data_IF_382525604771
#
_entry.id   IF_382525604771
#
_cell.length_a   1.000
_cell.length_b   1.000
_cell.length_c   1.000
_cell.angle_alpha   90.00
_cell.angle_beta   90.00
_cell.angle_gamma   90.00
#
_symmetry.space_group_name_H-M   'P 1'
#
loop_
_entity.id
_entity.type
_entity.pdbx_description
1 polymer ?
#
# COMPACT_ATOMS: atom_id res chain seq x y z
N UNK A 1 -18.91 0.25 -1.38
CA UNK A 1 -20.01 1.87 -1.88
C UNK A 1 -21.02 2.39 -0.66
N UNK A 2 -20.53 2.65 -0.07
CA UNK A 2 -21.34 3.23 0.94
C UNK A 2 -21.19 4.34 1.95
N UNK A 3 -22.17 5.29 2.03
CA UNK A 3 -22.38 6.86 2.54
C UNK A 3 -22.06 7.03 4.07
N UNK A 4 -21.15 8.24 4.47
CA UNK A 4 -21.77 8.63 5.23
C UNK A 4 -20.85 10.01 5.82
N UNK A 5 -21.44 11.03 6.29
CA UNK A 5 -20.92 12.45 6.46
C UNK A 5 -21.85 12.04 8.07
N UNK A 6 -21.20 12.23 9.54
CA UNK A 6 -21.96 12.20 10.79
C UNK A 6 -22.20 13.06 11.15
N UNK A 7 -23.39 14.04 11.48
CA UNK A 7 -23.42 14.90 12.35
C UNK A 7 -24.88 14.76 13.12
N UNK A 8 -24.91 14.45 14.17
CA UNK A 8 -25.98 13.69 14.98
C UNK A 8 -27.14 12.69 14.37
N UNK A 9 -28.48 12.69 14.96
CA UNK A 9 -29.24 11.20 15.08
C UNK A 9 -30.16 11.85 14.21
N UNK A 10 -30.01 12.67 12.91
CA UNK A 10 -31.31 12.69 12.03
C UNK A 10 -30.63 12.33 10.46
N UNK A 11 -31.37 11.53 10.18
CA UNK A 11 -30.81 10.93 8.40
C UNK A 11 -31.80 12.32 7.74
N UNK A 12 -30.77 13.03 7.00
CA UNK A 12 -31.43 14.00 6.29
C UNK A 12 -31.56 13.70 4.18
N UNK A 13 -32.80 13.53 4.42
CA UNK A 13 -33.43 13.30 2.93
C UNK A 13 -33.21 14.59 2.28
N UNK A 14 -32.50 14.76 1.51
CA UNK A 14 -32.61 16.45 0.19
C UNK A 14 -31.95 15.48 -1.05
N UNK A 15 -33.10 15.81 -1.52
CA UNK A 15 -32.93 15.46 -3.51
C UNK A 15 -31.96 15.86 -4.25
N UNK A 16 -30.99 16.09 -3.55
CA UNK A 16 -29.73 16.60 -4.33
C UNK A 16 -28.75 17.00 -3.21
N UNK A 17 -28.82 15.62 -3.01
CA UNK A 17 -27.06 15.34 -1.89
C UNK A 17 -25.89 15.11 -3.56
N UNK A 18 -24.75 15.70 -3.36
CA UNK A 18 -23.89 15.59 -3.91
C UNK A 18 -23.12 14.30 -3.03
N UNK A 19 -23.02 13.17 -3.64
CA UNK A 19 -22.66 11.31 -2.57
C UNK A 19 -21.35 11.95 -3.39
N UNK A 20 -19.94 12.25 -2.17
CA UNK A 20 -19.13 12.24 -2.18
C UNK A 20 -18.15 10.75 -2.23
N UNK A 21 -17.10 10.52 -3.27
CA UNK A 21 -16.86 9.19 -3.54
C UNK A 21 -15.48 9.34 -3.77
N UNK A 22 -15.08 7.92 -3.00
CA UNK A 22 -13.67 7.70 -2.89
C UNK A 22 -12.87 6.38 -2.80
N UNK A 23 -12.10 6.22 -3.97
CA UNK A 23 -11.80 4.73 -3.39
C UNK A 23 -11.11 4.23 -2.43
N UNK A 24 -11.77 3.03 -2.14
CA UNK A 24 -11.53 2.32 -1.06
C UNK A 24 -10.38 2.16 -0.43
N UNK A 25 -9.61 2.30 -1.10
CA UNK A 25 -7.91 2.08 -0.81
C UNK A 25 -7.05 0.68 -1.43
N UNK A 26 -6.19 0.31 -1.27
CA UNK A 26 -5.23 -0.16 -2.08
C UNK A 26 -6.04 -1.99 -1.85
N UNK A 27 -6.68 -2.27 -0.69
CA UNK A 27 -7.32 -3.28 -0.47
C UNK A 27 -8.56 -3.50 -1.26
N UNK A 28 -8.71 -2.71 -1.96
CA UNK A 28 -10.26 -2.60 -3.12
C UNK A 28 -9.58 -3.81 -4.25
N UNK A 29 -8.01 -4.17 -4.36
CA UNK A 29 -7.88 -4.35 -5.70
C UNK A 29 -8.64 -6.32 -5.40
N UNK A 30 -8.72 -6.72 -4.48
CA UNK A 30 -9.58 -7.97 -4.05
C UNK A 30 -10.52 -8.04 -4.29
N UNK A 31 -11.61 -7.24 -4.47
CA UNK A 31 -12.87 -7.13 -4.97
C UNK A 31 -12.84 -6.53 -6.15
N UNK A 32 -11.90 -6.08 -6.86
CA UNK A 32 -11.75 -5.51 -8.15
C UNK A 32 -11.22 -6.78 -8.95
N UNK A 33 -10.88 -7.64 -8.62
CA UNK A 33 -9.97 -9.01 -9.45
C UNK A 33 -10.78 -10.02 -9.34
N UNK A 34 -11.42 -9.98 -8.23
CA UNK A 34 -12.62 -11.33 -8.09
C UNK A 34 -13.44 -11.87 -9.47
N UNK A 35 -14.35 -10.80 -10.03
CA UNK A 35 -14.89 -11.00 -11.50
C UNK A 35 -13.42 -11.85 -12.50
N UNK A 36 -12.60 -11.42 -12.36
CA UNK A 36 -11.53 -12.27 -13.36
C UNK A 36 -10.88 -13.16 -13.13
N UNK A 37 -10.86 -13.33 -12.01
CA UNK A 37 -10.04 -14.79 -11.64
C UNK A 37 -9.99 -16.05 -12.26
N UNK A 38 -11.42 -16.31 -12.90
CA UNK A 38 -11.38 -17.33 -13.53
C UNK A 38 -10.27 -17.61 -15.15
N UNK A 39 -10.55 -16.16 -15.44
CA UNK A 39 -9.72 -15.74 -16.26
C UNK A 39 -7.98 -16.32 -16.45
N UNK A 40 -7.54 -15.38 -15.07
CA UNK A 40 -6.65 -15.48 -14.90
C UNK A 40 -6.21 -17.54 -14.75
N UNK A 41 -7.02 -18.09 -14.30
CA UNK A 41 -7.10 -19.56 -14.04
C UNK A 41 -6.97 -20.31 -15.20
N UNK A 42 -7.69 -20.37 -16.07
CA UNK A 42 -8.03 -20.28 -17.67
C UNK A 42 -6.72 -20.12 -18.16
N UNK A 43 -5.90 -18.70 -18.15
CA UNK A 43 -4.49 -18.19 -18.65
C UNK A 43 -3.58 -19.11 -17.98
N UNK A 44 -3.74 -20.11 -17.18
CA UNK A 44 -2.46 -20.29 -16.65
C UNK A 44 -1.98 -19.58 -15.53
N UNK A 45 -2.42 -18.30 -15.44
CA UNK A 45 -1.21 -17.35 -14.17
C UNK A 45 -0.86 -18.00 -13.04
N UNK A 46 -0.23 -18.17 -12.52
CA UNK A 46 -0.01 -18.50 -11.20
C UNK A 46 0.82 -17.52 -10.48
N UNK A 47 1.35 -16.34 -10.58
CA UNK A 47 1.96 -15.80 -9.74
C UNK A 47 1.33 -14.34 -10.29
N UNK A 48 1.32 -13.39 -9.52
CA UNK A 48 1.16 -11.78 -9.19
C UNK A 48 1.49 -11.33 -8.79
N UNK A 49 2.76 -10.26 -9.23
CA UNK A 49 3.35 -9.25 -8.31
C UNK A 49 2.63 -7.30 -8.45
N UNK A 50 2.44 -7.24 -7.12
CA UNK A 50 1.81 -5.93 -6.87
C UNK A 50 3.15 -4.87 -6.46
N UNK A 51 3.12 -3.65 -7.04
CA UNK A 51 3.55 -2.36 -6.25
C UNK A 51 2.83 -1.63 -6.65
N UNK A 52 3.34 -0.10 -5.61
CA UNK A 52 2.63 0.80 -5.95
C UNK A 52 3.71 1.74 -6.93
N UNK A 53 2.80 2.27 -7.23
CA UNK A 53 3.05 3.60 -8.21
C UNK A 53 3.90 4.60 -8.40
N UNK A 54 4.05 4.66 -6.94
CA UNK A 54 4.63 6.10 -6.27
C UNK A 54 6.57 6.29 -6.19
N UNK A 55 6.86 4.69 -6.64
CA UNK A 55 8.33 4.34 -5.70
C UNK A 55 9.21 4.60 -7.08
N UNK A 56 9.69 4.97 -7.71
CA UNK A 56 10.45 5.30 -8.94
C UNK A 56 11.65 4.40 -8.57
N UNK A 57 12.26 3.88 -7.76
CA UNK A 57 13.44 2.87 -7.74
C UNK A 57 12.73 1.47 -7.42
N UNK A 58 11.27 1.54 -7.74
CA UNK A 58 10.79 0.08 -7.98
C UNK A 58 11.27 -0.75 -9.36
N UNK A 59 11.57 -2.21 -8.87
CA UNK A 59 12.08 -3.25 -9.95
C UNK A 59 10.97 -4.33 -10.35
N UNK A 60 10.16 -3.53 -11.37
CA UNK A 60 8.99 -4.50 -11.96
C UNK A 60 8.98 -5.49 -13.09
N UNK A 61 9.27 -6.84 -12.40
CA UNK A 61 8.85 -7.82 -11.21
C UNK A 61 10.56 -7.64 -10.94
N UNK A 62 10.21 -7.89 -9.74
CA UNK A 62 11.41 -8.16 -8.51
C UNK A 62 11.95 -9.64 -9.07
N UNK A 63 12.50 -10.39 -9.77
CA UNK A 63 12.60 -11.29 -10.55
C UNK A 63 13.42 -12.12 -9.32
N UNK A 64 13.93 -11.77 -8.43
CA UNK A 64 15.47 -12.52 -7.04
C UNK A 64 13.64 -12.40 -5.88
N UNK A 65 13.05 -11.65 -5.91
CA UNK A 65 11.94 -12.26 -4.87
C UNK A 65 11.14 -13.11 -5.21
N UNK A 66 10.68 -12.82 -6.72
CA UNK A 66 9.50 -13.90 -7.53
C UNK A 66 10.46 -15.33 -6.90
N UNK A 67 11.44 -15.67 -7.67
CA UNK A 67 12.59 -16.69 -7.55
C UNK A 67 12.43 -17.24 -6.15
N UNK A 68 12.92 -16.32 -5.23
CA UNK A 68 13.03 -17.03 -3.97
C UNK A 68 11.64 -17.25 -3.01
N UNK A 69 10.69 -16.93 -3.65
CA UNK A 69 9.05 -16.92 -3.51
C UNK A 69 8.84 -18.47 -3.44
N UNK A 70 9.16 -18.76 -5.12
CA UNK A 70 8.84 -19.84 -5.72
C UNK A 70 9.63 -21.38 -5.01
N UNK A 71 11.15 -20.69 -4.86
CA UNK A 71 11.72 -21.72 -4.39
C UNK A 71 11.88 -21.89 -2.76
N UNK A 72 11.22 -20.87 -2.39
CA UNK A 72 10.50 -21.50 -0.31
C UNK A 72 9.42 -21.67 -0.72
N UNK A 73 8.37 -21.99 -1.44
CA UNK A 73 7.06 -22.18 -1.77
C UNK A 73 6.02 -21.31 -0.88
N UNK A 74 6.58 -20.14 -1.16
CA UNK A 74 6.25 -18.92 -0.08
C UNK A 74 4.18 -18.42 -0.97
N UNK A 75 3.11 -18.33 -0.62
CA UNK A 75 2.09 -18.06 -1.01
C UNK A 75 2.01 -16.63 -1.27
N UNK A 76 2.27 -16.13 -0.10
CA UNK A 76 2.24 -14.12 -0.03
C UNK A 76 3.32 -13.70 0.59
N UNK A 77 4.45 -12.98 0.09
CA UNK A 77 5.76 -11.71 0.05
C UNK A 77 5.65 -10.30 0.11
N UNK A 78 5.93 -9.93 1.02
CA UNK A 78 5.79 -8.80 1.61
C UNK A 78 7.47 -8.07 1.09
N UNK A 79 7.80 -6.95 0.32
CA UNK A 79 8.96 -6.44 0.00
C UNK A 79 9.07 -5.07 1.24
N UNK A 80 10.42 -5.37 1.75
CA UNK A 80 10.36 -4.67 3.36
C UNK A 80 11.78 -3.61 3.36
N UNK A 81 11.67 -2.54 3.82
CA UNK A 81 13.36 -1.96 4.13
C UNK A 81 13.41 -1.92 5.83
N UNK A 82 14.41 -1.57 6.56
CA UNK A 82 14.54 -1.32 7.61
C UNK A 82 14.58 -0.18 8.10
N UNK A 83 13.41 -0.06 9.04
CA UNK A 83 13.29 1.67 9.13
C UNK A 83 14.36 2.27 10.79
N UNK A 84 15.01 3.10 10.57
CA UNK A 84 15.68 3.29 11.59
C UNK A 84 15.06 4.38 12.89
N UNK A 85 13.99 4.93 12.20
CA UNK A 85 13.18 5.56 13.28
C UNK A 85 11.55 5.45 13.08
N UNK A 86 11.17 5.30 14.35
CA UNK A 86 9.48 5.47 14.27
C UNK A 86 8.69 6.30 13.50
N UNK A 87 9.28 7.31 13.12
CA UNK A 87 8.85 8.48 13.04
C UNK A 87 8.78 8.31 10.96
N UNK A 88 9.74 7.37 10.57
CA UNK A 88 9.45 7.03 9.07
C UNK A 88 8.49 6.69 8.52
N UNK A 89 7.79 7.55 7.60
CA UNK A 89 6.44 7.79 7.07
C UNK A 89 6.75 6.18 6.30
N UNK A 90 6.72 4.70 6.19
CA UNK A 90 7.07 3.58 5.47
C UNK A 90 5.76 2.76 6.07
N UNK A 91 5.29 1.90 5.90
CA UNK A 91 3.83 1.25 5.94
C UNK A 91 4.67 0.27 6.80
N UNK A 92 4.05 -0.17 7.94
CA UNK A 92 3.76 -1.05 8.77
C UNK A 92 3.16 -2.78 8.32
N UNK A 93 4.13 -3.78 8.48
CA UNK A 93 3.68 -5.07 7.81
C UNK A 93 2.97 -5.39 8.84
N UNK A 94 3.07 -5.23 10.13
CA UNK A 94 1.91 -5.56 11.16
C UNK A 94 0.60 -5.01 10.40
N UNK A 95 -0.31 -6.02 10.34
CA UNK A 95 -2.12 -5.68 10.24
C UNK A 95 -2.73 -5.32 11.64
N UNK A 96 -1.43 -4.48 12.53
CA UNK A 96 -2.05 -3.56 13.47
C UNK A 96 -2.04 -2.09 12.68
N UNK A 97 -2.79 -1.78 12.12
CA UNK A 97 -2.98 -0.52 11.51
C UNK A 97 -2.17 0.56 11.86
N UNK A 98 -0.94 0.78 11.35
CA UNK A 98 0.25 1.83 11.45
C UNK A 98 -0.89 3.07 12.50
N UNK A 99 -2.14 3.25 12.41
CA UNK A 99 -2.70 4.70 13.47
C UNK A 99 -3.52 4.20 14.14
N UNK A 100 -3.15 2.78 14.55
CA UNK A 100 -3.26 2.74 16.09
C UNK A 100 -2.04 1.45 16.77
N UNK A 101 -1.01 1.54 16.53
CA UNK A 101 0.00 1.47 17.03
C UNK A 101 0.64 2.67 17.60
N UNK A 102 0.32 2.65 19.08
CA UNK A 102 0.73 3.88 20.05
C UNK A 102 2.33 3.86 20.25
N UNK A 103 2.54 5.55 19.81
CA UNK A 103 4.09 5.74 19.73
C UNK A 103 5.05 4.86 20.54
N UNK A 104 4.74 4.67 21.70
CA UNK A 104 5.03 3.78 22.78
C UNK A 104 5.65 2.55 22.13
N UNK A 105 4.56 2.09 21.35
CA UNK A 105 4.70 0.52 20.89
C UNK A 105 5.97 0.80 19.13
N UNK A 106 5.51 1.71 18.70
CA UNK A 106 6.42 1.94 17.63
C UNK A 106 7.94 2.27 18.03
N UNK A 107 7.54 3.13 19.19
CA UNK A 107 9.33 2.97 19.54
C UNK A 107 10.26 2.28 20.52
N UNK A 108 9.38 0.91 20.51
CA UNK A 108 9.97 0.11 21.09
C UNK A 108 11.57 -0.34 20.54
N UNK A 109 12.50 -0.40 21.46
CA UNK A 109 13.72 -0.89 20.75
C UNK A 109 14.11 -2.55 20.91
N UNK A 110 14.85 -3.15 20.15
CA UNK A 110 15.36 -4.27 20.42
C UNK A 110 15.82 -5.09 21.46
N UNK A 111 15.25 -5.33 23.04
CA UNK A 111 16.64 -5.94 24.21
C UNK A 111 17.74 -6.29 23.48
N UNK A 112 18.27 -6.92 22.52
CA UNK A 112 19.71 -7.77 22.26
C UNK A 112 20.18 -6.60 21.24
N UNK A 113 19.39 -5.90 20.80
CA UNK A 113 20.20 -4.78 20.30
C UNK A 113 19.81 -2.96 19.98
N UNK A 114 19.60 -2.51 21.08
CA UNK A 114 18.74 -1.30 21.36
C UNK A 114 18.69 0.10 20.39
N UNK A 115 19.67 0.00 19.34
CA UNK A 115 20.10 0.92 17.93
C UNK A 115 18.49 0.50 17.13
N UNK A 116 18.02 -1.08 17.19
CA UNK A 116 17.25 -1.15 16.19
C UNK A 116 15.86 -0.96 16.70
N UNK A 117 14.92 -0.83 15.94
CA UNK A 117 13.39 -0.78 16.45
C UNK A 117 12.81 -2.76 16.74
N UNK A 118 11.97 -2.70 17.52
CA UNK A 118 11.53 -3.85 17.62
C UNK A 118 10.53 -4.05 15.96
N UNK A 119 9.90 -2.89 15.58
CA UNK A 119 9.25 -3.04 14.42
C UNK A 119 9.99 -2.24 13.45
N UNK A 120 10.93 -2.96 12.75
CA UNK A 120 11.80 -2.25 12.19
C UNK A 120 11.41 -2.58 10.69
N UNK A 121 10.98 -3.80 10.75
CA UNK A 121 10.63 -3.93 9.05
C UNK A 121 9.19 -3.16 8.40
N UNK A 122 9.64 -2.38 7.54
CA UNK A 122 8.52 -1.44 6.77
C UNK A 122 8.42 -1.89 5.26
N UNK A 123 6.95 -1.84 5.42
CA UNK A 123 6.52 -2.27 3.74
C UNK A 123 6.33 -1.10 2.64
N UNK A 124 7.66 -1.23 1.97
CA UNK A 124 8.14 -0.37 0.63
C UNK A 124 6.54 -0.52 -0.99
N UNK A 125 5.50 -0.85 -0.38
CA UNK A 125 3.95 -1.30 -1.48
C UNK A 125 4.59 -2.07 -2.27
N UNK A 126 5.43 -3.03 -2.60
CA UNK A 126 5.84 -4.32 -2.93
C UNK A 126 5.46 -5.95 -2.52
N UNK A 127 4.46 -6.43 -3.55
CA UNK A 127 4.16 -7.51 -2.87
C UNK A 127 3.96 -8.72 -3.83
N UNK A 128 4.03 -9.80 -3.59
CA UNK A 128 3.86 -11.16 -4.57
C UNK A 128 2.88 -12.10 -3.80
N UNK A 129 2.10 -12.73 -4.45
CA UNK A 129 1.15 -13.35 -4.34
C UNK A 129 1.05 -14.44 -5.50
N UNK A 130 0.71 -15.63 -4.72
CA UNK A 130 0.04 -17.20 -5.98
C UNK A 130 -1.56 -17.29 -6.10
N UNK A 131 -1.91 -17.39 -7.09
CA UNK A 131 -3.14 -17.23 -7.58
C UNK A 131 -4.43 -18.09 -6.42
N UNK A 132 -3.61 -18.93 -5.68
CA UNK A 132 -4.43 -19.75 -4.46
C UNK A 132 -5.03 -18.72 -2.82
N UNK A 133 -3.81 -17.80 -2.87
CA UNK A 133 -3.81 -16.48 -1.95
C UNK A 133 -4.50 -15.75 -2.59
N UNK A 134 -4.49 -15.17 -3.94
CA UNK A 134 -5.33 -14.29 -4.14
C UNK A 134 -6.70 -14.88 -4.24
N UNK A 135 -7.22 -16.00 -4.36
CA UNK A 135 -8.58 -16.26 -4.65
C UNK A 135 -9.08 -16.35 -3.26
N UNK A 136 -8.29 -16.75 -2.00
CA UNK A 136 -8.68 -16.44 -0.53
C UNK A 136 -8.35 -15.35 -0.08
N UNK A 137 -7.51 -14.61 -0.37
CA UNK A 137 -7.97 -12.75 0.03
C UNK A 137 -9.41 -12.13 -1.36
N UNK A 138 -9.45 -12.72 -1.94
CA UNK A 138 -11.03 -11.94 -2.57
C UNK A 138 -11.86 -13.16 -1.93
N UNK A 139 -12.19 -13.66 -1.99
CA UNK A 139 -13.29 -14.61 -0.99
C UNK A 139 -13.47 -14.06 0.25
N UNK A 140 -12.33 -13.53 1.33
CA UNK A 140 -12.12 -12.81 2.69
C UNK A 140 -12.08 -11.42 2.55
N UNK A 141 -12.34 -10.85 1.23
CA UNK A 141 -12.37 -9.22 1.68
C UNK A 141 -13.11 -8.42 2.39
N UNK A 142 -15.09 -9.70 2.41
CA UNK A 142 -15.28 -8.28 3.16
C UNK A 142 -15.22 -8.45 5.14
N UNK A 143 -13.91 -9.48 5.44
CA UNK A 143 -13.53 -9.90 6.41
C UNK A 143 -12.86 -8.65 7.10
N UNK A 144 -12.15 -8.28 5.97
CA UNK A 144 -10.68 -7.25 5.92
C UNK A 144 -10.78 -5.53 6.57
N UNK A 145 -10.47 -5.53 7.09
CA UNK A 145 -10.96 -4.01 8.30
C UNK A 145 -11.07 -2.57 7.75
N UNK A 146 -11.95 -1.79 8.05
CA UNK A 146 -12.08 -1.26 7.52
C UNK A 146 -10.73 -0.02 8.62
N UNK A 147 -10.28 0.95 7.76
CA UNK A 147 -9.36 2.13 8.64
C UNK A 147 -9.77 3.25 8.08
N UNK A 148 -10.26 4.25 9.35
CA UNK A 148 -10.84 5.61 9.32
C UNK A 148 -9.53 6.28 9.27
N UNK A 149 -9.73 7.38 8.13
CA UNK A 149 -8.64 8.38 7.94
C UNK A 149 -9.28 10.01 8.00
N UNK A 150 -9.18 10.63 8.77
CA UNK A 150 -9.57 11.65 9.10
C UNK A 150 -9.18 12.69 7.75
N UNK A 151 -9.99 13.67 7.15
CA UNK A 151 -9.57 14.32 5.77
C UNK A 151 -10.34 15.55 6.33
N UNK A 152 -9.94 16.62 5.57
CA UNK A 152 -10.05 17.95 5.14
C UNK A 152 -10.90 17.43 3.86
N UNK A 153 -12.32 17.45 3.37
CA UNK A 153 -12.87 17.52 2.63
C UNK A 153 -14.10 18.59 1.98
N UNK A 154 -13.51 19.36 1.21
CA UNK A 154 -14.48 19.99 0.26
C UNK A 154 -16.12 19.60 0.42
N UNK A 155 -17.10 20.44 0.72
CA UNK A 155 -18.41 20.20 0.75
C UNK A 155 -19.38 21.43 -0.15
N UNK A 156 -20.23 21.20 -0.75
CA UNK A 156 -21.35 22.04 -1.08
C UNK A 156 -22.30 22.96 0.44
N UNK A 157 -21.66 24.32 0.43
CA UNK A 157 -22.62 25.10 1.32
C UNK A 157 -24.34 25.35 0.78
N UNK A 158 -25.39 25.05 0.80
CA UNK A 158 -26.34 25.50 0.62
C UNK A 158 -27.00 26.79 0.87
N UNK A 159 -26.45 27.20 2.08
CA UNK A 159 -26.80 28.79 2.42
C UNK A 159 -25.92 29.99 1.55
N UNK A 160 -24.19 29.37 1.48
CA UNK A 160 -23.87 30.59 0.26
C UNK A 160 -23.61 29.91 -0.78
N UNK A 161 -24.40 28.76 -1.14
CA UNK A 161 -24.29 28.02 -2.95
C UNK A 161 -22.87 28.47 -3.40
N UNK A 162 -21.90 27.45 -2.46
CA UNK A 162 -20.28 27.63 -2.49
C UNK A 162 -19.71 26.50 -2.32
N UNK A 163 -19.11 25.80 -3.06
CA UNK A 163 -17.92 25.15 -2.55
C UNK A 163 -16.85 26.00 -1.03
N UNK A 164 -17.25 25.33 0.02
CA UNK A 164 -16.41 25.60 1.28
C UNK A 164 -14.84 24.62 1.21
N UNK A 165 -13.48 24.93 1.67
CA UNK A 165 -12.33 24.03 1.54
C UNK A 165 -12.21 24.35 3.42
N UNK A 166 -12.74 23.75 4.03
CA UNK A 166 -12.87 23.53 5.26
C UNK A 166 -11.13 23.84 6.19
N UNK A 167 -11.07 24.65 6.82
CA UNK A 167 -9.63 25.01 7.86
C UNK A 167 -9.68 23.66 8.61
N UNK A 168 -10.00 22.66 8.37
CA UNK A 168 -9.91 21.73 9.67
C UNK A 168 -10.42 20.30 9.04
N UNK A 169 -10.05 18.76 9.82
CA UNK A 169 -10.70 17.75 8.96
C UNK A 169 -12.24 17.94 9.27
N UNK A 170 -12.85 17.71 8.42
CA UNK A 170 -14.25 17.35 8.51
C UNK A 170 -14.78 16.22 8.87
N UNK A 171 -14.27 15.69 7.31
CA UNK A 171 -14.76 14.05 7.38
C UNK A 171 -13.81 12.52 7.74
N UNK A 172 -14.33 11.67 7.77
CA UNK A 172 -13.80 10.25 7.32
C UNK A 172 -13.36 9.34 5.93
N UNK A 173 -12.34 9.48 5.65
CA UNK A 173 -12.13 8.15 4.59
C UNK A 173 -12.08 6.90 4.90
N UNK A 174 -13.07 6.19 4.42
CA UNK A 174 -13.22 4.17 5.07
C UNK A 174 -11.85 3.94 3.65
N UNK A 175 -10.78 3.01 4.07
CA UNK A 175 -10.39 2.63 3.47
C UNK A 175 -9.66 1.10 3.70
N UNK A 176 -9.45 0.58 2.61
CA UNK A 176 -9.10 -1.30 3.42
C UNK A 176 -7.38 -1.43 3.31
N UNK A 177 -6.30 -1.98 3.02
CA UNK A 177 -5.38 -2.17 3.07
C UNK A 177 -4.96 -3.18 2.24
N UNK A 178 -3.98 -3.40 0.94
CA UNK A 178 -3.34 -4.73 0.65
C UNK A 178 -2.81 -5.63 1.43
N UNK A 179 -2.12 -4.45 2.41
CA UNK A 179 -1.42 -5.56 3.62
C UNK A 179 -2.60 -6.66 4.53
N UNK A 180 -3.68 -6.51 4.44
CA UNK A 180 -4.74 -6.68 5.33
C UNK A 180 -5.37 -7.90 5.55
N UNK A 181 -4.59 -8.56 3.50
CA UNK A 181 -5.03 -9.81 3.36
C UNK A 181 -3.90 -10.60 3.93
N UNK A 182 -2.73 -10.16 4.15
CA UNK A 182 -1.06 -11.00 4.61
C UNK A 182 -1.69 -12.40 5.75
N UNK A 183 -2.67 -11.65 6.42
CA UNK A 183 -3.54 -12.88 7.43
C UNK A 183 -4.16 -13.83 7.16
N UNK A 184 -4.14 -14.16 5.67
CA UNK A 184 -4.86 -15.41 5.00
C UNK A 184 -3.25 -16.09 4.28
N UNK A 185 -2.21 -15.48 4.76
CA UNK A 185 -1.05 -16.72 3.77
C UNK A 185 -0.86 -17.32 4.92
N UNK A 186 -0.76 -18.98 3.80
CA UNK A 186 -0.39 -20.05 4.68
C UNK A 186 1.14 -20.28 4.98
N UNK A 187 1.92 -19.33 4.39
CA UNK A 187 3.32 -19.53 4.27
C UNK A 187 3.90 -17.91 3.38
N UNK A 188 3.81 -17.19 4.63
CA UNK A 188 4.28 -15.64 4.45
C UNK A 188 5.82 -15.32 4.55
N UNK A 189 6.47 -15.04 3.94
CA UNK A 189 7.83 -14.29 3.42
C UNK A 189 7.78 -12.73 4.00
N UNK A 190 9.05 -12.17 4.56
CA UNK A 190 9.61 -10.93 4.04
C UNK A 190 10.91 -11.40 3.24
N UNK A 191 10.87 -10.35 2.36
CA UNK A 191 12.04 -9.91 1.75
C UNK A 191 12.62 -8.71 1.42
N UNK A 192 13.63 -8.54 2.28
CA UNK A 192 14.23 -7.34 2.72
C UNK A 192 15.48 -7.07 2.00
N UNK A 193 14.86 -5.76 1.89
CA UNK A 193 16.06 -5.06 0.71
C UNK A 193 17.47 -3.87 1.39
N UNK A 194 17.77 -3.46 0.59
CA UNK A 194 18.27 -2.07 0.93
C UNK A 194 17.24 -0.92 1.02
N UNK A 195 17.52 0.04 1.91
CA UNK A 195 16.51 1.59 1.29
C UNK A 195 16.84 1.85 0.29
N UNK A 196 18.23 1.74 -0.87
CA UNK A 196 18.49 2.29 -1.85
C UNK A 196 17.72 1.62 -3.18
N UNK A 197 16.98 0.90 -2.74
CA UNK A 197 15.36 0.52 -3.50
C UNK A 197 13.85 1.16 -3.24
N UNK A 198 14.17 2.23 -2.29
CA UNK A 198 13.23 3.25 -2.27
C UNK A 198 13.38 4.45 -2.43
N UNK A 199 12.57 5.32 -3.51
CA UNK A 199 12.43 6.49 -3.48
C UNK A 199 11.51 6.94 -3.29
N UNK A 200 10.46 7.00 -2.79
CA UNK A 200 8.95 7.60 -2.99
C UNK A 200 8.50 8.64 -3.44
N UNK A 201 7.87 8.69 -4.08
CA UNK A 201 6.99 10.27 -4.38
C UNK A 201 5.63 10.74 -3.69
N UNK A 202 6.02 11.52 -2.74
CA UNK A 202 4.89 11.93 -2.11
C UNK A 202 4.33 13.26 -1.63
N UNK A 203 5.51 14.16 -1.86
CA UNK A 203 5.47 15.53 -1.46
C UNK A 203 5.97 16.09 -2.74
N UNK A 204 5.60 17.57 -2.92
CA UNK A 204 5.93 18.77 -3.74
C UNK A 204 7.15 18.96 -3.94
N UNK A 205 7.76 19.32 -2.29
CA UNK A 205 8.80 19.41 -1.58
C UNK A 205 9.55 18.70 -0.67
N UNK A 206 10.43 18.96 -0.48
CA UNK A 206 11.35 18.28 1.11
C UNK A 206 11.60 16.74 0.76
N UNK A 207 11.21 15.93 1.54
CA UNK A 207 11.52 14.89 1.72
C UNK A 207 10.25 14.48 1.04
N UNK A 208 10.76 12.80 -0.11
CA UNK A 208 9.99 12.25 -0.20
C UNK A 208 9.68 12.72 -1.40
N UNK A 209 10.32 14.04 -2.23
CA UNK A 209 9.56 14.69 -3.40
C UNK A 209 10.50 14.77 -4.51
N UNK A 210 9.97 15.39 -5.69
CA UNK A 210 10.14 15.28 -7.22
C UNK A 210 12.27 15.31 -7.22
N UNK A 211 12.82 16.28 -6.41
CA UNK A 211 14.09 16.38 -6.84
C UNK A 211 14.71 15.11 -6.06
N UNK A 212 14.71 14.45 -5.11
CA UNK A 212 14.66 13.46 -4.24
C UNK A 212 14.77 12.27 -5.26
N UNK A 213 13.62 12.33 -6.12
CA UNK A 213 13.58 11.13 -6.89
C UNK A 213 14.44 11.19 -8.19
N UNK A 214 14.80 12.18 -8.38
CA UNK A 214 15.54 12.01 -9.56
C UNK A 214 16.68 12.27 -9.26
N UNK A 215 17.14 12.57 -8.50
CA UNK A 215 18.40 12.20 -7.68
C UNK A 215 19.30 10.69 -7.54
N UNK A 216 18.30 10.03 -7.03
CA UNK A 216 18.33 8.96 -6.72
C UNK A 216 18.12 7.93 -7.81
N UNK A 217 17.01 8.28 -8.41
CA UNK A 217 17.19 7.70 -9.78
C UNK A 217 18.27 7.76 -11.00
N UNK A 218 19.13 9.01 -10.73
CA UNK A 218 19.99 9.39 -11.20
C UNK A 218 21.72 8.29 -10.66
N UNK A 219 21.46 7.44 -9.57
CA UNK A 219 22.54 6.90 -8.69
C UNK A 219 22.62 5.54 -9.63
N UNK A 220 23.62 4.77 -8.72
CA UNK A 220 23.67 3.58 -8.80
C UNK A 220 22.33 2.58 -9.34
N UNK A 221 21.70 2.88 -8.52
CA UNK A 221 20.29 2.42 -7.96
C UNK A 221 19.26 2.45 -9.46
N UNK A 222 19.67 3.63 -9.75
CA UNK A 222 18.33 3.52 -11.09
C UNK A 222 19.38 3.38 -12.49
N UNK A 223 20.39 2.97 -12.62
CA UNK A 223 20.84 2.53 -13.64
C UNK A 223 20.84 1.07 -13.54
N UNK A 224 20.95 0.13 -11.91
CA UNK A 224 20.66 -1.19 -12.18
C UNK A 224 18.90 -1.18 -12.82
N UNK A 225 18.40 -0.59 -12.64
CA UNK A 225 17.04 -0.60 -13.22
C UNK A 225 17.17 -0.42 -14.46
N UNK A 226 17.78 0.85 -15.65
CA UNK A 226 17.74 0.73 -16.32
C UNK A 226 18.65 -0.54 -17.25
N UNK A 227 19.40 -0.83 -17.04
CA UNK A 227 20.35 -1.91 -17.11
C UNK A 227 19.05 -3.14 -17.45
N UNK A 228 18.44 -3.68 -16.62
CA UNK A 228 17.46 -4.62 -16.20
C UNK A 228 16.45 -4.47 -17.26
N UNK A 229 15.74 -3.38 -17.53
CA UNK A 229 15.12 -2.66 -18.71
C UNK A 229 15.57 -2.75 -20.16
N UNK A 230 16.95 -2.70 -19.97
CA UNK A 230 18.01 -3.22 -21.66
C UNK A 230 17.73 -4.16 -22.23
N UNK A 231 18.07 -5.26 -21.09
CA UNK A 231 17.65 -6.57 -21.08
C UNK A 231 16.75 -7.66 -21.32
N UNK A 232 15.88 -6.73 -20.94
CA UNK A 232 14.11 -7.36 -21.03
C UNK A 232 13.74 -6.96 -22.18
N UNK A 233 14.49 -6.32 -22.58
CA UNK A 233 13.87 -5.24 -24.48
C UNK A 233 14.38 -6.10 -25.49
N UNK A 234 16.05 -6.24 -25.11
CA UNK A 234 17.52 -7.46 -25.55
C UNK A 234 16.45 -8.72 -26.07
N UNK A 235 15.84 -9.47 -25.09
CA UNK A 235 15.49 -10.71 -24.92
C UNK A 235 13.68 -10.85 -26.08
N UNK A 236 13.25 -9.56 -26.13
CA UNK A 236 12.51 -9.89 -27.21
C UNK A 236 12.57 -9.33 -28.77
N UNK A 237 13.68 -9.47 -29.05
CA UNK A 237 14.07 -9.63 -30.74
C UNK A 237 14.66 -11.13 -31.02
#
# INVERSE_FOLDING_TARGET
>A
MFRFVRSGSNIISLKRVAKFFSPDGSGGIYQTILPVLSKFEKAGLEYFYVCSDNNVLCRVPDLHMVGCAIGKTADCVAKVIEKKMSSEEIGNLKVLDSSKISKQVAEKRNPKNPIKLIFREGSIGNTFFTLDFLKEACLQYDSLPFHEIQKSIPFWNPNTRKIIHPVGKNGIKKERFIYDALFHANNFMMWKVSKTEFSPLKNIEGVDCRSKCVLDFNSFAGDDIREMVKQFCRKRK
#
